data_IF_915447615541
#
_entry.id   IF_915447615541
#
_cell.length_a   1.000
_cell.length_b   1.000
_cell.length_c   1.000
_cell.angle_alpha   90.00
_cell.angle_beta   90.00
_cell.angle_gamma   90.00
#
_symmetry.space_group_name_H-M   'P 1'
#
loop_
_entity.id
_entity.type
_entity.pdbx_description
1 polymer ?
#
# COMPACT_ATOMS: atom_id res chain seq x y z
N UNK A 1 10.63 12.75 5.72
CA UNK A 1 10.56 12.22 4.09
C UNK A 1 10.36 13.31 2.95
N UNK A 2 11.08 13.48 2.15
CA UNK A 2 10.70 14.55 1.30
C UNK A 2 10.33 14.32 0.27
N UNK A 3 9.22 14.83 -0.62
CA UNK A 3 8.73 14.76 -2.07
C UNK A 3 9.22 15.32 -3.08
N UNK A 4 9.93 14.81 -3.72
CA UNK A 4 10.40 15.13 -5.44
C UNK A 4 9.27 14.59 -6.07
N UNK A 5 8.81 15.90 -7.08
CA UNK A 5 8.04 15.78 -7.94
C UNK A 5 8.06 15.47 -9.69
N UNK A 6 8.40 14.46 -10.29
CA UNK A 6 9.18 13.89 -11.17
C UNK A 6 8.29 14.80 -12.40
N UNK A 7 9.14 14.35 -14.04
CA UNK A 7 8.48 15.19 -14.98
C UNK A 7 9.14 16.61 -15.31
N UNK A 8 10.47 17.14 -14.77
CA UNK A 8 10.81 18.31 -14.73
C UNK A 8 11.53 17.87 -16.58
N UNK A 9 12.01 17.05 -16.77
CA UNK A 9 11.85 16.89 -18.36
C UNK A 9 11.24 17.59 -19.89
N UNK A 10 9.79 17.49 -19.28
CA UNK A 10 9.00 18.12 -20.22
C UNK A 10 8.30 19.46 -20.07
N UNK A 11 8.88 20.22 -20.80
CA UNK A 11 8.37 21.60 -20.75
C UNK A 11 7.11 22.03 -20.08
N UNK A 12 6.13 21.52 -20.55
CA UNK A 12 4.65 21.59 -19.45
C UNK A 12 4.76 21.42 -18.35
N UNK A 13 5.30 19.77 -18.05
CA UNK A 13 5.34 19.91 -16.52
C UNK A 13 6.30 20.47 -16.01
N UNK A 14 7.45 20.63 -16.69
CA UNK A 14 8.34 21.72 -15.62
C UNK A 14 7.94 22.95 -15.45
N UNK A 15 7.04 24.07 -16.41
CA UNK A 15 6.41 25.36 -16.27
C UNK A 15 5.70 25.02 -14.84
N UNK A 16 4.25 24.13 -15.02
CA UNK A 16 3.76 23.81 -13.45
C UNK A 16 4.32 23.86 -12.78
N UNK A 17 5.69 22.82 -12.70
CA UNK A 17 6.40 22.99 -10.95
C UNK A 17 7.08 24.62 -10.92
N UNK A 18 7.56 24.82 -11.56
CA UNK A 18 8.12 26.39 -11.17
C UNK A 18 7.39 27.61 -11.46
N UNK A 19 6.04 27.20 -11.84
CA UNK A 19 5.04 28.57 -11.61
C UNK A 19 4.97 27.68 -9.80
N UNK A 20 4.46 27.08 -9.79
CA UNK A 20 4.33 26.29 -8.17
C UNK A 20 4.87 26.15 -7.27
N UNK A 21 6.38 26.63 -7.86
CA UNK A 21 7.90 26.95 -6.78
C UNK A 21 8.02 25.52 -5.76
N UNK A 22 8.12 24.64 -6.71
CA UNK A 22 8.16 23.41 -6.16
C UNK A 22 9.79 23.01 -5.89
N UNK A 23 9.70 22.93 -4.26
CA UNK A 23 11.36 23.08 -3.45
C UNK A 23 12.09 21.41 -4.16
N UNK A 24 11.75 20.20 -4.95
CA UNK A 24 11.97 19.38 -5.01
C UNK A 24 11.56 18.87 -6.93
N UNK A 25 12.36 18.61 -7.83
CA UNK A 25 12.04 18.21 -8.90
C UNK A 25 13.09 17.10 -9.48
N UNK A 26 12.05 16.06 -9.57
CA UNK A 26 12.75 14.80 -10.23
C UNK A 26 12.38 15.04 -12.00
N UNK A 27 14.25 14.64 -12.36
CA UNK A 27 14.29 14.72 -14.07
C UNK A 27 14.41 13.60 -14.70
N UNK A 28 13.64 13.08 -15.40
CA UNK A 28 13.72 11.80 -15.77
C UNK A 28 14.96 11.83 -17.42
N UNK A 29 15.86 11.40 -17.32
CA UNK A 29 17.11 11.67 -18.64
C UNK A 29 16.71 10.64 -19.77
N UNK A 30 16.06 9.54 -19.79
CA UNK A 30 15.43 8.75 -20.66
C UNK A 30 14.84 9.16 -21.29
N UNK A 31 13.69 10.36 -20.69
CA UNK A 31 12.67 10.74 -21.77
C UNK A 31 13.00 12.35 -22.00
N UNK A 32 14.39 13.08 -21.57
CA UNK A 32 14.71 14.19 -21.93
C UNK A 32 15.51 13.60 -23.36
N UNK A 33 14.93 14.80 -24.58
CA UNK A 33 15.59 15.23 -25.61
C UNK A 33 16.78 16.07 -25.15
N UNK A 34 17.97 15.96 -25.54
CA UNK A 34 19.10 16.68 -25.53
C UNK A 34 19.60 17.82 -26.40
N UNK A 35 19.05 19.02 -26.45
CA UNK A 35 19.15 20.13 -27.44
C UNK A 35 20.52 19.62 -28.20
N UNK A 36 20.58 19.72 -29.63
CA UNK A 36 22.03 19.28 -29.75
C UNK A 36 22.96 20.86 -30.19
N UNK A 37 21.95 22.09 -29.98
CA UNK A 37 22.74 23.42 -30.33
C UNK A 37 22.68 24.19 -29.14
N UNK A 38 21.78 23.69 -27.67
CA UNK A 38 21.99 24.99 -26.36
C UNK A 38 22.69 24.19 -25.57
N UNK A 39 23.15 25.30 -24.60
CA UNK A 39 24.09 24.32 -23.50
C UNK A 39 22.82 24.88 -22.32
N UNK A 40 22.28 23.94 -21.78
CA UNK A 40 21.50 23.61 -20.80
C UNK A 40 21.55 23.79 -19.70
N UNK A 41 21.42 24.98 -18.55
CA UNK A 41 21.47 25.76 -17.09
C UNK A 41 20.24 24.86 -16.70
N UNK A 42 20.78 23.97 -16.16
CA UNK A 42 19.28 22.84 -14.84
C UNK A 42 19.19 23.79 -13.98
N UNK A 43 19.59 24.39 -13.25
CA UNK A 43 19.55 25.87 -12.08
C UNK A 43 18.28 26.63 -12.87
N UNK A 44 18.91 27.10 -13.84
CA UNK A 44 17.69 28.30 -14.64
C UNK A 44 16.39 27.45 -14.91
N UNK A 45 16.89 26.51 -15.71
CA UNK A 45 15.73 25.57 -16.29
C UNK A 45 14.66 25.22 -15.25
N UNK A 46 15.11 24.77 -14.20
CA UNK A 46 13.96 24.29 -13.24
C UNK A 46 13.98 25.34 -11.62
N UNK A 47 14.21 26.81 -11.93
CA UNK A 47 13.72 27.69 -11.02
C UNK A 47 14.64 27.79 -9.56
N UNK A 48 15.56 27.00 -9.86
CA UNK A 48 16.42 26.91 -8.36
C UNK A 48 16.07 25.75 -7.51
N UNK A 49 15.41 24.83 -8.00
CA UNK A 49 14.73 23.91 -7.15
C UNK A 49 15.65 22.63 -6.86
N UNK A 50 15.77 22.11 -5.95
CA UNK A 50 16.50 20.70 -5.71
C UNK A 50 16.27 19.96 -6.99
N UNK A 51 17.21 19.15 -7.79
CA UNK A 51 17.19 18.24 -8.72
C UNK A 51 17.93 17.05 -8.53
N UNK A 52 16.57 15.73 -8.79
CA UNK A 52 16.89 14.35 -8.91
C UNK A 52 16.66 13.75 -9.70
N UNK A 53 17.96 13.25 -10.65
CA UNK A 53 18.21 12.99 -11.71
C UNK A 53 17.96 11.12 -11.42
N UNK A 54 17.08 10.75 -12.51
CA UNK A 54 16.67 9.20 -12.34
C UNK A 54 16.86 8.77 -13.70
N UNK A 55 16.65 7.63 -13.86
CA UNK A 55 16.40 6.58 -15.73
C UNK A 55 14.43 6.29 -15.37
N UNK A 56 14.36 5.84 -16.58
CA UNK A 56 13.08 4.64 -16.37
C UNK A 56 13.81 3.54 -16.19
N UNK A 57 13.32 2.76 -15.96
CA UNK A 57 13.28 1.09 -15.79
C UNK A 57 13.70 1.01 -17.26
N UNK A 58 14.50 -0.27 -17.75
CA UNK A 58 15.01 -0.46 -19.35
C UNK A 58 15.28 0.44 -19.61
N UNK A 59 15.97 1.90 -19.61
CA UNK A 59 16.72 2.49 -20.28
C UNK A 59 18.26 1.44 -20.66
N UNK A 60 18.82 1.74 -22.10
CA UNK A 60 19.57 0.97 -22.20
C UNK A 60 21.42 1.98 -22.26
N UNK A 61 20.88 3.28 -22.78
CA UNK A 61 21.41 4.20 -23.08
C UNK A 61 22.28 4.56 -22.37
N UNK A 62 23.64 3.76 -20.86
CA UNK A 62 24.31 4.32 -20.25
C UNK A 62 25.08 5.57 -21.06
N UNK A 63 25.41 5.81 -22.20
CA UNK A 63 26.19 6.87 -22.73
C UNK A 63 25.30 8.50 -21.94
N UNK A 64 24.32 7.94 -23.19
CA UNK A 64 23.58 9.32 -22.77
C UNK A 64 23.72 9.81 -21.05
N UNK A 65 23.49 8.79 -20.26
CA UNK A 65 23.09 9.08 -18.98
C UNK A 65 24.31 9.70 -18.39
N UNK A 66 25.69 8.72 -18.28
CA UNK A 66 27.15 9.25 -17.90
C UNK A 66 27.10 10.53 -18.79
N UNK A 67 27.05 11.06 -19.93
CA UNK A 67 27.46 12.37 -20.59
C UNK A 67 26.29 13.28 -19.67
N UNK A 68 25.20 13.26 -19.75
CA UNK A 68 24.42 13.64 -19.21
C UNK A 68 24.79 14.39 -17.47
N UNK A 69 25.22 13.38 -16.16
CA UNK A 69 25.74 13.91 -15.23
C UNK A 69 26.78 14.25 -15.26
N UNK A 70 27.96 14.14 -15.91
CA UNK A 70 29.32 15.05 -15.61
C UNK A 70 29.31 16.17 -15.99
N UNK A 71 28.08 16.06 -16.90
CA UNK A 71 27.87 17.60 -17.80
C UNK A 71 27.41 18.89 -16.92
N UNK A 72 26.64 17.89 -16.09
CA UNK A 72 25.76 18.82 -14.80
C UNK A 72 25.79 18.77 -13.63
N UNK A 73 27.19 17.79 -13.28
CA UNK A 73 26.60 17.22 -11.82
C UNK A 73 27.12 18.22 -10.45
N UNK A 74 27.76 19.50 -11.00
CA UNK A 74 27.22 20.86 -9.63
C UNK A 74 26.16 21.57 -9.97
N UNK A 75 25.32 21.41 -10.68
CA UNK A 75 23.70 21.30 -10.47
C UNK A 75 22.61 20.65 -9.79
N UNK A 76 22.99 19.06 -10.22
CA UNK A 76 22.68 18.07 -9.95
C UNK A 76 22.82 17.82 -7.90
N UNK A 77 21.29 17.56 -6.82
CA UNK A 77 21.83 17.28 -5.65
C UNK A 77 21.68 15.94 -5.84
N UNK A 78 21.17 15.20 -6.29
CA UNK A 78 20.87 13.34 -5.84
C UNK A 78 21.18 12.96 -7.68
N UNK A 79 21.43 11.75 -7.53
CA UNK A 79 21.37 11.04 -9.01
C UNK A 79 21.05 9.27 -8.79
N UNK A 80 19.94 8.97 -9.09
CA UNK A 80 19.50 7.51 -8.82
C UNK A 80 20.15 7.05 -9.82
N UNK A 81 20.87 5.85 -9.52
CA UNK A 81 22.49 5.51 -10.21
C UNK A 81 21.18 3.99 -11.34
N UNK A 82 21.72 3.61 -12.32
CA UNK A 82 21.13 2.83 -12.81
C UNK A 82 21.55 1.35 -12.34
N UNK A 83 21.15 0.00 -12.21
CA UNK A 83 21.59 -1.17 -11.96
C UNK A 83 23.29 -1.29 -12.36
N UNK A 84 23.12 -1.20 -13.44
CA UNK A 84 24.59 -1.69 -14.30
C UNK A 84 25.78 -0.51 -14.08
N UNK A 85 24.73 0.87 -13.74
CA UNK A 85 26.31 2.14 -13.74
C UNK A 85 26.71 2.31 -12.76
N UNK A 86 28.66 2.33 -12.72
CA UNK A 86 28.88 2.69 -11.26
C UNK A 86 29.58 4.79 -10.76
N UNK A 87 28.29 4.67 -10.69
CA UNK A 87 28.64 6.24 -9.80
C UNK A 87 29.30 6.50 -8.66
N UNK A 88 29.80 5.37 -8.61
CA UNK A 88 31.18 6.12 -6.94
C UNK A 88 31.81 7.00 -7.43
N UNK A 89 32.37 7.69 -8.34
CA UNK A 89 32.88 9.22 -8.21
C UNK A 89 32.15 9.86 -7.76
N UNK A 90 30.89 10.28 -7.70
CA UNK A 90 29.50 10.84 -7.64
C UNK A 90 29.49 11.24 -5.69
N UNK A 91 30.12 10.36 -5.52
CA UNK A 91 29.77 9.96 -3.69
C UNK A 91 29.05 10.35 -3.16
N UNK A 92 28.41 11.17 -2.44
CA UNK A 92 27.37 11.09 -1.57
C UNK A 92 26.16 11.69 -2.55
N UNK A 93 26.37 11.69 -3.51
CA UNK A 93 25.29 12.41 -4.47
C UNK A 93 24.35 10.77 -5.21
N UNK A 94 25.29 10.05 -4.98
CA UNK A 94 24.80 9.02 -5.85
C UNK A 94 23.69 7.89 -4.83
N UNK A 95 22.89 7.33 -5.59
CA UNK A 95 22.20 6.47 -4.68
C UNK A 95 21.94 5.56 -5.95
N UNK A 96 22.26 3.88 -6.02
CA UNK A 96 22.26 3.32 -6.53
C UNK A 96 20.67 2.33 -6.18
N UNK A 97 20.06 2.28 -7.57
CA UNK A 97 18.63 1.92 -7.86
C UNK A 97 19.00 0.07 -7.86
N UNK A 98 17.64 -0.59 -6.94
CA UNK A 98 16.90 -1.96 -6.74
C UNK A 98 15.85 -1.99 -7.36
N UNK A 99 15.65 -2.15 -8.33
CA UNK A 99 14.30 -2.96 -9.12
C UNK A 99 14.17 -4.24 -9.26
N UNK A 100 14.75 -5.26 -8.35
CA UNK A 100 14.21 -6.83 -8.70
C UNK A 100 13.99 -7.80 -7.10
N UNK A 101 12.80 -7.80 -7.22
CA UNK A 101 11.90 -8.25 -6.22
C UNK A 101 12.23 -9.81 -5.88
N UNK A 102 13.30 -10.82 -6.79
CA UNK A 102 13.80 -11.49 -6.47
C UNK A 102 15.11 -11.41 -5.65
N UNK A 103 16.20 -10.32 -6.07
CA UNK A 103 17.33 -10.56 -5.35
C UNK A 103 17.12 -9.35 -4.11
N UNK A 104 16.76 -9.86 -3.01
CA UNK A 104 17.24 -9.21 -1.78
C UNK A 104 18.40 -9.15 -1.01
N UNK A 105 18.97 -9.88 -1.84
CA UNK A 105 20.93 -9.81 -1.44
C UNK A 105 21.26 -8.74 -2.00
N UNK A 106 21.14 -8.42 -3.38
CA UNK A 106 21.27 -7.32 -3.56
C UNK A 106 20.98 -6.14 -3.15
N UNK A 107 19.67 -5.74 -2.60
CA UNK A 107 19.54 -4.66 -1.62
C UNK A 107 20.44 -4.68 -0.49
N UNK A 108 20.53 -6.13 0.17
CA UNK A 108 21.65 -5.88 1.60
C UNK A 108 23.19 -5.72 1.22
N UNK A 109 23.30 -5.77 0.06
CA UNK A 109 24.72 -5.34 -0.37
C UNK A 109 24.76 -4.03 -0.57
N UNK A 110 23.50 -3.20 -1.24
CA UNK A 110 23.53 -1.67 -1.38
C UNK A 110 23.56 -1.14 -0.36
N UNK A 111 22.42 -1.47 0.65
CA UNK A 111 22.58 -1.20 2.02
C UNK A 111 23.61 -1.20 2.61
N UNK A 112 24.36 -1.85 2.30
CA UNK A 112 25.89 -2.22 3.58
C UNK A 112 26.30 -1.40 3.03
N UNK A 113 26.92 -1.26 2.10
CA UNK A 113 28.12 -0.47 0.67
C UNK A 113 27.65 1.23 0.89
N UNK A 114 26.86 1.39 0.52
CA UNK A 114 26.45 2.56 0.25
C UNK A 114 25.30 3.43 1.51
N UNK A 115 25.26 2.91 2.42
CA UNK A 115 24.37 4.08 3.40
C UNK A 115 23.06 3.98 3.04
N UNK A 116 23.04 3.70 1.39
CA UNK A 116 21.62 4.28 1.24
C UNK A 116 21.44 3.49 -0.35
N UNK A 117 19.93 3.25 -1.18
CA UNK A 117 19.41 2.13 -2.04
C UNK A 117 18.02 3.40 -2.42
N UNK A 118 17.89 3.67 -3.50
CA UNK A 118 16.88 3.63 -4.44
C UNK A 118 15.55 2.37 -4.70
N UNK A 119 14.87 2.84 -4.68
CA UNK A 119 13.43 1.28 -4.66
C UNK A 119 13.10 1.87 -5.67
N UNK A 120 12.31 0.85 -6.50
CA UNK A 120 11.06 1.39 -7.42
C UNK A 120 10.03 0.68 -7.31
N UNK A 121 8.98 1.36 -7.46
CA UNK A 121 7.45 0.37 -7.87
C UNK A 121 7.46 -0.80 -7.89
N UNK A 122 8.24 -1.65 -8.56
CA UNK A 122 8.43 -3.01 -9.31
C UNK A 122 8.55 -3.56 -8.00
N UNK A 123 9.90 -3.01 -7.41
CA UNK A 123 10.87 -4.55 -6.28
C UNK A 123 9.63 -4.54 -4.82
N UNK A 124 8.72 -3.33 -4.76
CA UNK A 124 7.89 -3.33 -3.48
C UNK A 124 6.63 -3.82 -3.58
N UNK A 125 6.75 -5.14 -2.77
CA UNK A 125 5.45 -6.00 -2.85
C UNK A 125 4.98 -6.31 -1.46
N UNK A 126 4.16 -7.28 -0.86
CA UNK A 126 3.80 -8.04 0.26
C UNK A 126 4.93 -8.23 0.74
N UNK A 127 5.80 -9.58 0.08
CA UNK A 127 6.49 -10.68 0.16
C UNK A 127 7.90 -9.23 0.10
N UNK A 128 8.37 -8.29 -0.28
CA UNK A 128 9.74 -7.96 0.01
C UNK A 128 9.40 -6.43 0.93
N UNK A 129 8.42 -6.25 1.47
CA UNK A 129 7.81 -5.02 2.03
C UNK A 129 8.46 -4.99 3.77
N UNK A 130 8.50 -6.34 4.09
CA UNK A 130 9.13 -6.90 5.35
C UNK A 130 10.18 -6.54 5.58
N UNK A 131 10.72 -7.03 4.52
CA UNK A 131 12.78 -7.36 4.47
C UNK A 131 12.82 -5.90 4.08
N UNK A 132 12.68 -5.20 3.11
CA UNK A 132 13.22 -3.83 3.10
C UNK A 132 13.19 -3.49 4.26
N UNK A 133 11.86 -3.29 5.05
CA UNK A 133 11.91 -2.40 6.67
C UNK A 133 12.95 -3.45 7.70
N UNK A 134 13.21 -4.44 7.24
CA UNK A 134 14.34 -5.05 8.25
C UNK A 134 15.81 -4.45 8.06
N UNK A 135 16.08 -4.45 6.64
CA UNK A 135 17.42 -4.43 5.79
C UNK A 135 17.61 -3.04 6.52
N UNK A 136 16.57 -2.05 6.15
CA UNK A 136 16.76 -0.65 6.33
C UNK A 136 17.63 -0.40 8.06
N UNK A 137 16.32 -1.15 8.73
CA UNK A 137 16.38 -0.95 10.64
C UNK A 137 18.03 -1.65 10.90
N UNK A 138 18.43 -2.89 9.93
CA UNK A 138 19.67 -3.14 10.63
C UNK A 138 20.59 -1.98 10.26
N UNK A 139 20.80 -1.80 9.20
CA UNK A 139 22.05 -1.26 8.52
C UNK A 139 21.93 0.74 8.83
N UNK A 140 20.35 0.94 9.02
CA UNK A 140 20.42 2.41 8.92
C UNK A 140 20.09 2.96 7.88
N UNK A 141 19.73 2.43 6.74
CA UNK A 141 20.21 2.62 5.21
C UNK A 141 18.73 3.88 5.06
N UNK A 142 19.52 5.22 4.25
CA UNK A 142 18.45 6.29 3.57
C UNK A 142 18.12 5.32 2.29
N UNK A 143 16.64 5.05 2.43
CA UNK A 143 15.49 4.37 1.29
C UNK A 143 15.34 6.30 0.38
N UNK A 144 15.62 5.54 -0.99
CA UNK A 144 14.59 6.31 -1.72
C UNK A 144 13.78 6.06 -2.57
N UNK A 145 12.07 6.41 -2.12
CA UNK A 145 11.04 5.77 -3.06
C UNK A 145 10.85 6.53 -4.62
N UNK A 146 11.15 5.60 -5.47
CA UNK A 146 10.16 5.67 -6.90
C UNK A 146 8.79 5.02 -6.88
N UNK A 147 8.19 5.86 -6.14
CA UNK A 147 6.66 5.03 -6.08
C UNK A 147 5.39 6.87 -5.90
N UNK A 148 4.18 6.12 -6.94
CA UNK A 148 3.30 6.83 -6.15
C UNK A 148 2.22 6.30 -5.46
N UNK A 149 2.79 5.37 -4.75
CA UNK A 149 1.62 4.56 -3.82
C UNK A 149 1.16 5.00 -2.49
N UNK A 150 0.24 5.87 -2.09
CA UNK A 150 0.15 6.34 -0.79
C UNK A 150 0.64 5.13 0.22
N UNK A 151 -0.15 4.43 0.22
CA UNK A 151 -0.01 3.06 1.62
C UNK A 151 1.60 2.30 0.85
N UNK A 152 2.22 2.51 0.28
CA UNK A 152 3.31 1.97 0.23
C UNK A 152 4.97 2.95 0.71
N UNK A 153 4.17 4.57 0.28
CA UNK A 153 5.04 5.43 1.03
C UNK A 153 5.03 5.50 2.56
N UNK A 154 3.53 5.54 3.14
CA UNK A 154 3.33 5.64 4.35
C UNK A 154 3.89 4.68 5.21
N UNK A 155 3.78 2.85 4.09
CA UNK A 155 4.26 1.74 5.08
C UNK A 155 5.89 1.81 5.17
N UNK A 156 6.55 2.77 4.16
CA UNK A 156 8.67 2.59 4.40
C UNK A 156 9.10 3.92 4.59
N UNK A 157 9.73 4.01 5.44
CA UNK A 157 10.67 5.55 6.14
C UNK A 157 11.40 5.59 4.86
N UNK A 158 10.75 6.21 3.54
CA UNK A 158 11.38 6.78 2.63
C UNK A 158 12.16 8.47 3.26
N UNK A 159 13.56 8.33 3.07
CA UNK A 159 13.93 9.59 2.95
C UNK A 159 13.60 10.57 1.97
N UNK A 160 13.35 10.32 0.40
CA UNK A 160 12.48 11.16 -0.12
C UNK A 160 12.05 10.30 -0.85
N UNK A 161 11.00 10.70 -1.57
CA UNK A 161 9.83 9.80 -2.77
C UNK A 161 9.89 10.81 -3.91
N UNK A 162 10.63 10.58 -4.85
CA UNK A 162 10.38 10.61 -6.47
C UNK A 162 8.76 9.88 -6.62
N UNK A 163 7.76 11.32 -7.11
CA UNK A 163 6.09 10.94 -7.03
C UNK A 163 6.01 11.47 -8.91
N UNK A 164 5.51 10.46 -9.55
CA UNK A 164 5.05 10.78 -10.53
C UNK A 164 3.62 10.87 -11.28
N UNK A 165 3.07 10.32 -10.09
CA UNK A 165 1.41 10.11 -10.27
C UNK A 165 0.56 11.56 -10.54
N UNK A 166 1.40 12.45 -10.09
CA UNK A 166 0.90 13.80 -9.97
C UNK A 166 0.41 14.61 -12.06
N UNK A 167 1.04 13.92 -12.72
CA UNK A 167 1.08 14.23 -14.19
C UNK A 167 -0.20 13.60 -14.96
N UNK A 168 -0.21 12.37 -13.63
CA UNK A 168 -1.92 12.05 -14.29
C UNK A 168 -2.54 12.84 -14.00
N UNK A 169 -2.98 14.03 -13.82
CA UNK A 169 -4.02 14.60 -13.78
C UNK A 169 -4.07 15.76 -14.58
N UNK A 170 -2.57 15.83 -15.33
CA UNK A 170 -2.40 16.28 -16.87
C UNK A 170 -3.07 15.52 -18.33
N UNK A 171 -2.66 14.13 -17.94
CA UNK A 171 -2.47 13.07 -18.82
C UNK A 171 -3.88 12.79 -19.20
N UNK A 172 -4.85 12.41 -18.23
CA UNK A 172 -5.86 11.53 -18.14
C UNK A 172 -6.86 12.49 -17.15
N UNK A 173 -6.53 13.73 -16.67
CA UNK A 173 -8.07 14.01 -16.08
C UNK A 173 -8.23 13.46 -14.62
N UNK A 174 -7.74 13.00 -13.84
CA UNK A 174 -7.07 12.87 -12.98
C UNK A 174 -7.65 13.63 -11.72
N UNK A 175 -8.45 13.58 -10.86
CA UNK A 175 -8.27 14.44 -9.65
C UNK A 175 -7.42 14.33 -8.63
N UNK A 176 -6.40 14.32 -7.71
CA UNK A 176 -5.97 14.32 -6.81
C UNK A 176 -5.66 15.33 -5.27
N UNK A 177 -6.00 15.56 -4.24
CA UNK A 177 -6.44 16.49 -3.37
C UNK A 177 -5.92 15.56 -1.96
N UNK A 178 -5.37 16.51 -1.52
CA UNK A 178 -5.48 16.03 0.06
C UNK A 178 -6.24 17.22 1.01
N UNK A 179 -7.35 15.85 1.43
CA UNK A 179 -8.69 16.27 2.64
C UNK A 179 -7.94 16.69 3.89
N UNK A 180 -6.52 17.03 4.40
CA UNK A 180 -6.28 17.11 5.63
C UNK A 180 -6.09 16.03 6.60
N UNK A 181 -6.63 14.67 5.97
CA UNK A 181 -6.28 13.80 6.50
C UNK A 181 -5.39 12.58 5.48
N UNK A 182 -5.68 12.48 4.34
CA UNK A 182 -5.19 11.62 3.58
C UNK A 182 -5.28 12.42 2.03
N UNK A 183 -4.23 11.66 1.51
CA UNK A 183 -4.27 12.22 -0.24
C UNK A 183 -5.21 11.05 -1.00
N UNK A 184 -6.43 11.84 -1.60
CA UNK A 184 -7.38 10.79 -2.11
C UNK A 184 -6.62 11.16 -3.53
N UNK A 185 -7.39 10.46 -4.28
CA UNK A 185 -6.71 10.05 -5.55
C UNK A 185 -8.26 9.58 -6.45
N UNK A 186 -8.81 9.96 -7.23
CA UNK A 186 -10.32 9.95 -8.24
C UNK A 186 -9.85 9.62 -9.72
N UNK A 187 -10.07 8.84 -10.02
CA UNK A 187 -10.46 9.03 -11.85
C UNK A 187 -11.19 9.58 -12.06
N UNK A 188 -10.70 10.08 -13.32
CA UNK A 188 -11.55 10.77 -14.47
C UNK A 188 -13.29 10.90 -14.80
N UNK A 189 -13.59 9.54 -14.14
CA UNK A 189 -15.11 9.44 -14.46
C UNK A 189 -15.92 9.86 -12.98
N UNK A 190 -15.00 10.02 -11.88
CA UNK A 190 -15.69 10.66 -10.79
C UNK A 190 -15.25 11.98 -10.34
N UNK A 191 -14.30 12.31 -11.57
CA UNK A 191 -13.61 13.98 -11.40
C UNK A 191 -15.07 15.19 -10.62
N UNK A 192 -16.33 15.19 -11.37
CA UNK A 192 -17.36 16.25 -10.77
C UNK A 192 -17.60 15.86 -9.65
N UNK A 193 -17.93 14.62 -9.45
CA UNK A 193 -18.47 14.46 -7.44
C UNK A 193 -17.37 14.88 -7.13
N UNK A 194 -16.12 14.13 -6.99
CA UNK A 194 -15.43 14.89 -6.13
C UNK A 194 -14.61 15.99 -5.59
N UNK A 195 -14.57 16.78 -6.90
CA UNK A 195 -14.22 18.16 -6.60
C UNK A 195 -15.21 18.93 -6.41
N UNK A 196 -16.91 18.81 -6.08
CA UNK A 196 -17.72 19.03 -5.72
C UNK A 196 -17.65 18.69 -3.77
N UNK A 197 -17.38 17.53 -3.82
CA UNK A 197 -17.15 16.53 -2.63
C UNK A 197 -15.84 17.78 -1.68
N UNK A 198 -15.12 17.81 -2.15
CA UNK A 198 -13.92 18.37 -1.49
C UNK A 198 -13.30 20.11 -2.13
N UNK A 199 -15.15 20.83 -2.09
CA UNK A 199 -14.84 21.83 -2.35
C UNK A 199 -14.42 22.92 -1.29
N UNK A 200 -14.63 22.81 -0.21
CA UNK A 200 -14.12 23.01 1.08
C UNK A 200 -12.28 23.18 1.20
N UNK A 201 -11.94 21.93 0.89
CA UNK A 201 -10.20 21.65 0.70
C UNK A 201 -9.42 22.23 -0.38
N UNK A 202 -10.44 22.26 -1.44
CA UNK A 202 -9.53 23.07 -2.35
C UNK A 202 -9.41 24.36 -2.41
N UNK A 203 -10.51 25.24 -1.86
CA UNK A 203 -10.97 26.87 -1.53
C UNK A 203 -10.05 27.11 -0.08
N UNK A 204 -9.87 26.28 0.52
CA UNK A 204 -8.73 25.80 1.82
C UNK A 204 -7.15 25.79 1.50
N UNK A 205 -6.74 25.40 0.34
CA UNK A 205 -5.86 25.55 -0.24
C UNK A 205 -5.37 26.63 -1.47
N UNK A 206 -5.96 27.84 -1.27
CA UNK A 206 -6.07 28.58 -2.12
C UNK A 206 -6.40 28.33 -3.40
N UNK A 207 -6.96 27.68 -4.18
CA UNK A 207 -7.14 27.27 -5.44
C UNK A 207 -8.19 27.57 -5.84
N UNK A 208 -8.69 28.16 -7.37
CA UNK A 208 -9.79 28.75 -7.78
C UNK A 208 -10.82 27.52 -8.13
N UNK A 209 -11.91 27.13 -7.43
CA UNK A 209 -12.91 26.26 -7.54
C UNK A 209 -13.37 26.18 -8.72
N UNK A 210 -13.74 27.21 -8.88
CA UNK A 210 -14.76 27.67 -10.46
C UNK A 210 -13.65 26.70 -12.03
N UNK A 211 -12.32 27.79 -11.69
CA UNK A 211 -11.44 26.86 -12.66
C UNK A 211 -11.24 25.92 -12.94
N UNK A 212 -11.51 24.82 -11.41
CA UNK A 212 -11.54 23.39 -11.36
C UNK A 212 -12.71 22.59 -12.00
N UNK A 213 -13.82 23.23 -11.45
CA UNK A 213 -14.90 23.30 -12.50
C UNK A 213 -15.40 22.78 -13.73
N UNK A 214 -14.55 24.29 -14.36
CA UNK A 214 -14.56 24.20 -15.85
C UNK A 214 -12.96 23.67 -16.42
N UNK A 215 -12.23 22.38 -15.70
CA UNK A 215 -11.14 22.01 -15.91
C UNK A 215 -10.18 22.29 -16.60
N UNK A 216 -9.90 23.51 -15.86
CA UNK A 216 -8.56 24.13 -16.52
C UNK A 216 -7.62 23.22 -15.94
N UNK A 217 -6.52 22.95 -16.87
CA UNK A 217 -5.75 21.59 -16.67
C UNK A 217 -4.58 22.70 -15.88
N UNK A 218 -4.27 23.86 -15.48
CA UNK A 218 -3.44 24.29 -14.71
C UNK A 218 -3.54 24.40 -13.34
N UNK A 219 -4.83 24.70 -13.31
CA UNK A 219 -5.50 24.70 -11.58
C UNK A 219 -5.64 23.02 -11.22
N UNK A 220 -5.99 22.46 -12.12
CA UNK A 220 -6.06 21.19 -11.74
C UNK A 220 -4.49 20.35 -11.43
N UNK A 221 -4.18 20.88 -12.27
CA UNK A 221 -2.54 20.07 -11.93
C UNK A 221 -1.92 20.75 -10.97
N UNK A 222 -2.35 22.09 -10.12
CA UNK A 222 -1.44 22.97 -9.29
C UNK A 222 -2.65 22.68 -8.01
N UNK A 223 -3.56 22.28 -8.11
CA UNK A 223 -3.85 21.59 -6.81
C UNK A 223 -3.56 19.99 -6.64
N UNK A 224 -2.77 19.28 -7.74
CA UNK A 224 -2.37 18.17 -7.80
C UNK A 224 -0.78 18.11 -6.74
N UNK A 225 -0.16 19.16 -6.86
CA UNK A 225 1.50 20.12 -7.02
C UNK A 225 1.08 20.48 -5.83
N UNK A 226 0.07 21.25 -5.28
CA UNK A 226 -0.27 21.45 -3.60
C UNK A 226 -0.63 20.62 -2.41
N UNK A 227 -1.47 19.26 -3.41
CA UNK A 227 -2.21 18.41 -2.47
C UNK A 227 -0.88 17.49 -1.81
N UNK A 228 0.28 17.19 -2.69
CA UNK A 228 1.47 16.81 -2.76
C UNK A 228 2.59 17.25 -1.77
N UNK A 229 2.23 17.85 -1.90
CA UNK A 229 3.52 18.99 -0.77
C UNK A 229 2.96 19.44 0.15
N UNK A 230 1.29 19.51 0.68
CA UNK A 230 0.67 19.53 1.48
C UNK A 230 0.83 18.31 2.35
N UNK A 231 0.90 16.97 1.72
CA UNK A 231 0.87 15.98 2.31
C UNK A 231 1.70 15.59 3.27
N UNK A 232 3.23 16.03 2.34
CA UNK A 232 4.80 16.19 2.92
C UNK A 232 4.92 17.20 4.28
N UNK A 233 4.34 18.12 4.13
CA UNK A 233 4.07 19.18 5.44
C UNK A 233 4.05 18.31 6.57
N UNK A 234 2.38 18.32 6.27
CA UNK A 234 1.55 17.87 7.28
C UNK A 234 2.15 16.12 8.01
N UNK A 235 2.20 15.07 7.46
CA UNK A 235 2.72 13.67 7.91
C UNK A 235 4.30 13.74 8.22
N UNK A 236 5.08 14.53 7.72
CA UNK A 236 6.60 14.22 7.88
C UNK A 236 7.20 15.51 8.41
N UNK A 237 6.75 17.16 8.08
CA UNK A 237 7.39 17.99 8.87
C UNK A 237 6.75 18.95 10.29
N UNK A 238 5.53 18.35 10.41
CA UNK A 238 4.77 18.90 11.51
C UNK A 238 5.63 17.61 12.47
N UNK A 239 6.23 18.07 13.86
CA UNK A 239 7.14 17.67 14.36
C UNK A 239 6.16 16.46 15.09
N UNK A 240 6.75 15.08 14.97
CA UNK A 240 6.27 13.74 15.66
C UNK A 240 5.25 14.39 16.63
N UNK A 241 4.07 14.00 16.97
CA UNK A 241 3.18 13.95 17.74
C UNK A 241 3.52 12.72 18.49
N UNK A 242 4.52 13.11 19.47
CA UNK A 242 5.11 12.08 20.53
C UNK A 242 3.83 12.44 21.60
N UNK A 243 2.72 11.31 22.42
CA UNK A 243 1.99 11.43 23.14
C UNK A 243 2.70 11.65 24.27
N UNK A 244 3.76 12.67 24.47
CA UNK A 244 4.35 12.76 26.16
C UNK A 244 4.80 14.68 25.76
N UNK A 245 4.04 14.87 26.46
CA UNK A 245 4.28 16.67 27.03
C UNK A 245 3.11 17.42 25.74
N UNK A 246 2.14 17.32 26.37
CA UNK A 246 1.70 18.16 26.76
C UNK A 246 0.03 18.34 27.18
N UNK A 247 0.36 18.13 28.87
CA UNK A 247 -1.12 18.30 29.48
C UNK A 247 -2.22 19.33 28.49
N UNK A 248 -3.27 18.78 28.32
CA UNK A 248 -4.15 19.88 28.21
C UNK A 248 -4.92 20.31 29.56
N UNK A 249 -4.65 20.30 30.51
CA UNK A 249 -5.04 20.73 32.00
C UNK A 249 -5.31 21.87 31.85
N UNK A 250 -4.98 22.92 30.98
CA UNK A 250 -4.93 24.81 31.69
C UNK A 250 -6.46 25.37 31.01
N UNK A 251 -7.61 24.41 30.85
CA UNK A 251 -8.76 25.06 30.67
C UNK A 251 -10.12 25.09 32.13
N UNK A 252 -9.23 25.41 33.19
CA UNK A 252 -10.59 25.79 34.05
C UNK A 252 -9.61 26.80 34.81
N UNK A 253 -10.43 28.32 34.96
CA UNK A 253 -10.08 29.17 35.15
C UNK A 253 -10.76 29.52 37.07
N UNK A 254 -9.21 29.71 38.27
CA UNK A 254 -9.56 30.16 39.06
C UNK A 254 -10.76 30.47 39.96
N UNK A 255 -10.35 30.60 41.31
CA UNK A 255 -9.39 31.67 41.95
C UNK A 255 -8.81 31.78 43.63
N UNK A 256 -7.59 32.46 43.18
CA UNK A 256 -7.13 33.28 44.46
C UNK A 256 -6.87 32.83 45.90
N UNK A 257 -5.99 33.07 46.43
CA UNK A 257 -5.65 33.73 47.43
C UNK A 257 -4.23 33.32 48.69
N UNK A 258 -3.04 33.14 48.43
CA UNK A 258 -1.98 33.28 50.09
C UNK A 258 -1.49 32.64 50.76
N UNK A 259 -0.17 32.80 50.55
CA UNK A 259 0.54 32.26 51.38
C UNK A 259 2.11 32.00 51.25
N UNK A 260 3.41 32.83 51.35
CA UNK A 260 4.70 32.32 51.10
C UNK A 260 5.39 31.69 52.68
N UNK A 261 6.52 30.94 51.72
CA UNK A 261 7.34 30.62 52.80
C UNK A 261 8.43 29.94 51.58
N UNK A 262 9.30 30.86 51.57
CA UNK A 262 10.86 30.31 51.00
C UNK A 262 11.62 29.72 52.31
N UNK A 263 12.06 28.78 51.80
CA UNK A 263 12.99 27.74 52.41
C UNK A 263 14.23 26.98 51.35
N UNK A 264 15.19 27.85 51.54
CA UNK A 264 16.58 27.25 50.96
C UNK A 264 17.37 25.42 51.11
N UNK A 265 17.84 25.12 50.19
CA UNK A 265 18.02 23.77 50.38
C UNK A 265 19.23 23.39 51.11
N UNK A 266 18.95 22.60 52.19
CA UNK A 266 19.96 22.12 52.61
C UNK A 266 20.63 20.54 51.97
N UNK A 267 21.89 20.46 51.55
CA UNK A 267 22.57 20.04 51.02
C UNK A 267 22.53 18.34 52.68
N UNK A 268 21.75 17.60 52.17
CA UNK A 268 21.80 16.04 52.37
C UNK A 268 21.91 14.87 51.48
N UNK A 269 22.97 14.22 52.37
CA UNK A 269 23.30 13.38 51.48
C UNK A 269 22.14 11.98 51.40
N UNK A 270 21.84 11.00 50.36
CA UNK A 270 21.09 10.29 50.12
C UNK A 270 21.32 8.98 49.85
N UNK A 271 21.37 8.42 50.93
CA UNK A 271 21.87 7.42 51.39
C UNK A 271 19.88 6.51 51.27
N UNK A 272 19.70 6.00 49.90
CA UNK A 272 18.78 4.77 50.28
C UNK A 272 18.38 4.31 49.07
N UNK A 273 18.09 2.77 49.16
CA UNK A 273 18.42 1.82 48.24
C UNK A 273 17.49 1.94 47.25
N UNK A 274 18.02 1.26 46.16
CA UNK A 274 17.28 0.99 44.84
C UNK A 274 15.53 0.15 44.94
N UNK A 275 14.41 1.29 44.94
CA UNK A 275 13.48 0.49 44.64
C UNK A 275 13.08 0.26 43.29
N UNK A 276 13.15 -1.01 42.64
CA UNK A 276 12.37 -1.34 41.29
C UNK A 276 11.32 -1.12 41.74
N UNK A 277 9.90 -0.36 40.05
CA UNK A 277 8.96 -0.52 40.55
C UNK A 277 8.20 -1.87 39.96
N UNK A 278 7.17 -2.39 40.87
CA UNK A 278 6.06 -3.49 40.84
C UNK A 278 6.34 -3.62 39.43
N UNK A 279 7.05 -5.30 39.21
CA UNK A 279 6.57 -5.53 38.07
C UNK A 279 5.01 -6.20 37.64
N UNK A 280 4.56 -5.53 36.99
CA UNK A 280 3.16 -5.60 36.78
C UNK A 280 3.33 -7.72 36.28
N UNK A 281 2.60 -8.36 36.93
CA UNK A 281 2.88 -9.77 36.60
C UNK A 281 1.23 -9.35 36.09
N UNK A 282 1.76 -9.24 34.39
CA UNK A 282 0.76 -9.91 33.39
C UNK A 282 0.36 -11.09 33.72
N UNK A 283 -0.42 -11.99 34.64
CA UNK A 283 -0.46 -13.11 34.31
C UNK A 283 -1.52 -13.90 33.14
N UNK A 284 -0.18 -14.60 32.55
CA UNK A 284 -0.39 -15.52 31.74
C UNK A 284 -2.03 -15.98 31.33
N UNK A 285 -2.77 -15.55 30.33
CA UNK A 285 -4.20 -16.29 29.96
C UNK A 285 -4.47 -17.63 30.49
N UNK A 286 -5.59 -17.91 31.23
CA UNK A 286 -6.10 -18.65 31.72
C UNK A 286 -6.22 -19.49 31.13
N UNK A 287 -6.13 -20.75 30.27
CA UNK A 287 -6.71 -21.77 29.00
C UNK A 287 -7.89 -22.21 30.00
N UNK A 288 -9.23 -22.24 29.22
CA UNK A 288 -10.19 -22.37 29.52
C UNK A 288 -10.12 -24.03 29.74
N UNK A 289 -11.01 -24.90 30.38
CA UNK A 289 -10.99 -26.41 30.35
C UNK A 289 -11.75 -27.06 28.91
N UNK A 290 -11.56 -27.99 28.07
CA UNK A 290 -12.54 -28.39 27.49
C UNK A 290 -13.51 -28.42 27.28
N UNK A 291 -14.33 -28.91 28.67
CA UNK A 291 -15.58 -29.48 28.56
C UNK A 291 -16.74 -27.76 28.92
N UNK A 292 -15.96 -26.26 28.63
CA UNK A 292 -16.60 -25.49 28.74
C UNK A 292 -16.70 -24.77 27.52
N UNK A 293 -15.78 -25.57 26.38
CA UNK A 293 -15.90 -24.64 24.98
C UNK A 293 -17.03 -25.18 24.53
N UNK A 294 -18.23 -24.36 23.98
CA UNK A 294 -19.66 -24.80 23.33
C UNK A 294 -19.06 -24.47 21.82
N UNK A 295 -19.83 -25.45 21.02
CA UNK A 295 -19.69 -25.36 19.71
C UNK A 295 -20.75 -23.81 19.61
N UNK A 296 -20.87 -22.92 18.10
CA UNK A 296 -21.87 -21.91 18.24
C UNK A 296 -23.27 -23.01 17.75
N UNK A 297 -24.20 -22.17 18.24
CA UNK A 297 -25.30 -23.30 18.26
C UNK A 297 -25.98 -23.24 17.04
N UNK A 298 -25.63 -23.87 15.68
CA UNK A 298 -25.99 -24.02 14.44
C UNK A 298 -25.35 -24.75 13.68
N UNK A 299 -24.55 -25.56 14.28
CA UNK A 299 -23.38 -26.89 13.74
C UNK A 299 -23.87 -28.20 14.92
N UNK A 300 -24.63 -28.95 14.48
CA UNK A 300 -24.67 -30.30 14.79
C UNK A 300 -23.97 -31.20 13.87
N UNK A 301 -23.21 -31.76 14.62
CA UNK A 301 -22.56 -32.71 14.15
C UNK A 301 -22.66 -34.19 13.38
N UNK A 302 -22.59 -34.52 12.01
CA UNK A 302 -23.22 -35.49 11.18
C UNK A 302 -21.94 -36.36 10.79
N UNK A 303 -21.85 -37.99 11.16
CA UNK A 303 -20.75 -38.44 11.15
C UNK A 303 -21.19 -39.13 9.45
N UNK A 304 -20.36 -38.72 8.54
CA UNK A 304 -20.31 -39.71 7.29
C UNK A 304 -19.06 -40.23 7.10
N UNK A 305 -19.49 -41.59 6.50
CA UNK A 305 -18.62 -43.11 6.64
C UNK A 305 -18.33 -42.47 4.91
N UNK A 306 -17.37 -42.17 4.15
CA UNK A 306 -17.20 -42.76 2.84
C UNK A 306 -17.03 -43.73 2.19
N UNK A 307 -17.37 -44.38 1.19
CA UNK A 307 -17.11 -45.51 0.34
C UNK A 307 -16.54 -44.90 -0.29
N UNK A 308 -15.55 -45.62 -0.69
CA UNK A 308 -14.79 -45.89 -1.64
C UNK A 308 -15.22 -46.74 -2.96
N UNK A 309 -15.33 -46.33 -4.02
CA UNK A 309 -15.45 -47.14 -5.10
C UNK A 309 -14.02 -47.45 -5.84
N UNK A 310 -14.03 -49.18 -6.04
CA UNK A 310 -12.92 -49.24 -7.10
C UNK A 310 -13.28 -50.28 -8.32
N UNK A 311 -13.19 -49.96 -9.26
CA UNK A 311 -13.37 -50.52 -10.15
C UNK A 311 -12.15 -51.71 -10.96
N UNK A 312 -12.83 -53.05 -11.15
CA UNK A 312 -12.30 -53.96 -11.80
C UNK A 312 -12.57 -53.78 -13.54
N UNK A 313 -11.74 -54.49 -14.32
CA UNK A 313 -11.74 -54.38 -16.18
C UNK A 313 -13.34 -55.04 -16.61
N UNK A 314 -14.04 -55.45 -15.95
CA UNK A 314 -15.01 -56.87 -16.28
C UNK A 314 -16.28 -56.25 -15.78
N UNK A 315 -17.18 -55.48 -16.29
CA UNK A 315 -18.40 -55.10 -15.47
C UNK A 315 -19.36 -55.88 -15.28
N UNK A 316 -19.45 -56.32 -13.87
CA UNK A 316 -20.45 -56.75 -13.13
C UNK A 316 -20.17 -56.28 -11.45
N UNK A 317 -21.77 -56.04 -10.94
CA UNK A 317 -21.66 -55.17 -9.43
C UNK A 317 -21.40 -56.33 -8.56
N UNK A 318 -20.98 -55.98 -7.63
CA UNK A 318 -21.47 -56.46 -6.10
C UNK A 318 -20.68 -55.93 -4.87
N UNK A 319 -21.26 -55.36 -4.12
CA UNK A 319 -21.44 -54.72 -2.60
C UNK A 319 -20.27 -55.00 -1.77
N UNK A 320 -20.11 -54.15 -0.76
CA UNK A 320 -19.30 -53.88 0.43
C UNK A 320 -18.77 -54.92 1.45
N UNK A 321 -17.78 -54.46 1.76
CA UNK A 321 -17.40 -54.15 3.46
C UNK A 321 -15.77 -53.73 3.38
N UNK A 322 -15.54 -52.57 3.68
CA UNK A 322 -14.63 -52.37 4.90
C UNK A 322 -13.92 -50.98 5.01
N UNK A 323 -14.23 -49.57 5.58
CA UNK A 323 -13.65 -48.68 5.24
C UNK A 323 -12.17 -48.33 6.28
N UNK A 324 -11.23 -48.36 5.83
CA UNK A 324 -10.05 -47.77 6.62
C UNK A 324 -9.79 -46.24 7.37
N UNK A 325 -9.36 -46.80 8.48
CA UNK A 325 -9.34 -45.59 8.99
C UNK A 325 -7.58 -45.10 8.82
N UNK A 326 -7.81 -43.66 8.52
CA UNK A 326 -6.35 -43.01 8.02
C UNK A 326 -6.22 -42.00 9.31
N UNK A 327 -5.16 -42.30 10.30
CA UNK A 327 -4.82 -41.57 10.68
C UNK A 327 -4.01 -39.85 10.87
N UNK A 328 -4.87 -38.94 10.56
CA UNK A 328 -4.25 -37.87 10.45
C UNK A 328 -3.81 -37.09 11.68
N UNK A 329 -2.39 -36.74 11.63
CA UNK A 329 -1.84 -35.97 12.62
C UNK A 329 -2.85 -34.42 12.63
N UNK A 330 -3.67 -34.24 13.97
CA UNK A 330 -3.95 -33.25 13.73
C UNK A 330 -2.78 -32.08 14.46
N UNK A 331 -2.57 -30.95 13.61
CA UNK A 331 -2.03 -29.64 13.68
C UNK A 331 -3.11 -28.65 15.03
N UNK A 332 -3.03 -28.84 16.28
CA UNK A 332 -3.98 -27.64 16.98
C UNK A 332 -3.30 -26.98 17.41
N UNK A 333 -3.21 -25.79 16.02
CA UNK A 333 -3.17 -24.29 16.33
C UNK A 333 -4.47 -23.74 16.77
N UNK A 334 -4.75 -23.72 18.18
CA UNK A 334 -5.09 -23.01 18.55
C UNK A 334 -4.53 -21.89 19.08
N UNK A 335 -4.42 -21.08 17.83
CA UNK A 335 -4.11 -19.68 17.82
C UNK A 335 -4.54 -18.80 19.15
N UNK A 336 -3.72 -18.34 19.53
CA UNK A 336 -4.19 -17.73 21.34
C UNK A 336 -5.02 -16.46 20.91
N UNK A 337 -6.44 -17.00 20.91
CA UNK A 337 -7.73 -15.75 20.38
C UNK A 337 -7.81 -15.22 21.57
N UNK A 338 -7.38 -14.06 22.33
CA UNK A 338 -7.77 -13.77 23.29
C UNK A 338 -9.36 -12.98 23.66
N UNK A 339 -9.92 -12.79 24.55
CA UNK A 339 -11.44 -12.44 24.65
C UNK A 339 -10.91 -10.46 24.45
N UNK A 340 -9.70 -9.89 25.35
CA UNK A 340 -9.75 -8.72 25.00
C UNK A 340 -8.91 -8.52 24.40
N UNK A 341 -8.45 -8.86 23.53
CA UNK A 341 -7.77 -8.93 21.98
C UNK A 341 -9.04 -8.60 20.77
N UNK A 342 -10.26 -9.17 21.04
CA UNK A 342 -11.12 -9.69 20.22
C UNK A 342 -11.92 -8.41 19.34
N UNK A 343 -12.04 -7.95 18.27
CA UNK A 343 -12.38 -6.74 18.03
C UNK A 343 -14.31 -7.07 18.48
N UNK A 344 -15.06 -7.72 18.66
CA UNK A 344 -16.52 -8.33 19.09
C UNK A 344 -16.40 -8.10 20.38
N UNK A 345 -15.47 -7.52 21.10
CA UNK A 345 -15.13 -8.06 22.86
C UNK A 345 -16.44 -7.28 23.01
N UNK A 346 -16.71 -5.44 22.99
CA UNK A 346 -17.74 -4.72 23.31
C UNK A 346 -19.09 -5.73 23.37
N UNK A 347 -19.51 -6.12 22.24
CA UNK A 347 -20.83 -6.72 22.19
C UNK A 347 -20.58 -8.63 22.33
N UNK A 348 -19.44 -9.36 22.29
CA UNK A 348 -19.52 -10.74 22.69
C UNK A 348 -20.62 -11.27 23.44
N UNK A 349 -21.45 -12.15 23.55
CA UNK A 349 -22.55 -12.65 24.87
C UNK A 349 -21.86 -13.74 25.51
N UNK A 350 -20.11 -13.92 24.86
CA UNK A 350 -19.50 -15.01 25.70
C UNK A 350 -18.46 -14.43 26.20
N UNK A 351 -17.89 -12.69 26.58
CA UNK A 351 -16.98 -12.32 26.58
C UNK A 351 -16.19 -12.63 28.04
N UNK A 352 -15.29 -12.71 28.26
CA UNK A 352 -14.62 -12.41 29.78
C UNK A 352 -13.27 -12.66 29.60
N UNK A 353 -12.99 -10.72 30.44
CA UNK A 353 -11.64 -10.69 30.25
C UNK A 353 -10.94 -11.38 30.31
N UNK A 354 -9.28 -11.13 30.10
CA UNK A 354 -8.03 -12.39 29.90
C UNK A 354 -8.29 -13.44 30.19
N UNK A 355 -9.10 -14.64 29.11
CA UNK A 355 -9.75 -15.77 28.88
C UNK A 355 -9.91 -15.59 27.29
N UNK A 356 -9.22 -17.03 27.22
CA UNK A 356 -9.42 -17.50 25.88
C UNK A 356 -10.79 -17.53 24.81
N UNK A 357 -11.15 -16.80 23.50
CA UNK A 357 -12.21 -16.91 23.25
C UNK A 357 -13.02 -18.04 23.30
N UNK A 358 -14.50 -18.44 23.47
CA UNK A 358 -14.89 -19.42 24.36
C UNK A 358 -15.24 -20.10 23.06
N UNK A 359 -15.64 -19.33 21.73
CA UNK A 359 -15.73 -19.85 20.26
C UNK A 359 -14.91 -20.43 19.66
N UNK A 360 -15.03 -22.10 19.36
CA UNK A 360 -14.33 -22.99 18.01
C UNK A 360 -14.52 -22.53 16.49
N UNK A 361 -13.55 -22.06 15.89
CA UNK A 361 -14.17 -21.92 14.22
C UNK A 361 -13.44 -23.31 13.97
N UNK A 362 -14.16 -24.51 13.43
CA UNK A 362 -13.58 -25.38 12.88
C UNK A 362 -12.67 -24.98 11.66
N UNK A 363 -11.58 -25.75 11.59
CA UNK A 363 -10.66 -25.16 10.13
C UNK A 363 -11.07 -26.29 9.06
N UNK A 364 -11.47 -26.82 8.58
CA UNK A 364 -11.80 -27.75 7.30
C UNK A 364 -13.53 -27.28 7.40
N UNK A 365 -13.68 -26.87 6.20
CA UNK A 365 -14.76 -26.40 5.60
C UNK A 365 -14.74 -27.31 4.66
N UNK A 366 -15.46 -28.52 4.64
CA UNK A 366 -15.49 -29.51 3.23
C UNK A 366 -16.85 -29.65 2.58
N UNK A 367 -17.43 -29.20 3.18
CA UNK A 367 -18.93 -28.88 2.58
C UNK A 367 -19.44 -27.86 1.92
N UNK A 368 -20.34 -27.86 0.79
CA UNK A 368 -21.18 -26.52 0.58
C UNK A 368 -21.88 -26.28 1.42
N UNK A 369 -23.00 -26.88 2.16
CA UNK A 369 -23.32 -26.42 2.96
C UNK A 369 -23.00 -25.87 4.73
N UNK A 370 -21.98 -26.15 4.86
CA UNK A 370 -21.11 -25.56 5.93
C UNK A 370 -20.30 -24.43 5.46
N UNK A 371 -20.43 -23.96 4.03
CA UNK A 371 -19.77 -22.42 3.44
C UNK A 371 -21.20 -21.61 3.52
N UNK A 372 -22.43 -22.08 3.29
CA UNK A 372 -23.52 -21.29 2.94
C UNK A 372 -24.12 -20.37 4.56
N UNK A 373 -23.75 -21.68 5.29
CA UNK A 373 -23.72 -21.29 6.83
C UNK A 373 -23.25 -20.47 7.26
N UNK A 374 -21.55 -20.35 6.92
CA UNK A 374 -20.30 -19.24 7.46
C UNK A 374 -20.84 -18.01 6.80
N UNK A 375 -21.28 -18.23 5.42
CA UNK A 375 -22.19 -16.65 4.74
C UNK A 375 -23.27 -16.50 5.67
N UNK A 376 -24.40 -17.01 5.76
CA UNK A 376 -25.27 -16.47 6.32
C UNK A 376 -24.98 -16.16 7.99
N UNK A 377 -23.99 -16.55 8.68
CA UNK A 377 -23.15 -15.77 9.87
C UNK A 377 -22.95 -14.91 9.43
N UNK A 378 -22.06 -14.60 8.84
CA UNK A 378 -21.20 -13.31 8.06
C UNK A 378 -22.51 -11.99 7.66
N UNK A 379 -23.16 -12.65 7.19
CA UNK A 379 -24.60 -11.48 6.57
C UNK A 379 -25.13 -11.02 8.09
N UNK A 380 -25.54 -12.18 9.36
CA UNK A 380 -25.87 -11.81 10.12
C UNK A 380 -25.49 -10.89 10.73
N UNK A 381 -23.76 -11.08 11.30
CA UNK A 381 -23.03 -9.69 11.90
C UNK A 381 -22.93 -8.55 10.70
N UNK A 382 -23.50 -8.41 9.58
CA UNK A 382 -23.66 -7.69 8.69
C UNK A 382 -24.60 -6.53 8.32
N UNK A 383 -25.64 -7.20 8.91
CA UNK A 383 -26.93 -6.34 8.89
C UNK A 383 -26.91 -5.59 9.92
N UNK A 384 -25.79 -5.96 10.84
CA UNK A 384 -25.75 -5.36 12.15
C UNK A 384 -24.87 -4.24 12.59
N UNK A 385 -24.06 -3.89 11.23
CA UNK A 385 -23.17 -2.98 10.83
C UNK A 385 -23.83 -2.03 9.75
N UNK A 386 -24.81 -2.23 9.59
CA UNK A 386 -25.26 -1.31 8.20
C UNK A 386 -25.61 -0.04 8.26
N UNK A 387 -23.93 0.82 8.45
CA UNK A 387 -23.80 1.91 8.09
C UNK A 387 -22.30 1.96 7.15
N UNK A 388 -21.90 1.81 6.59
CA UNK A 388 -20.57 1.67 5.86
C UNK A 388 -19.23 1.46 5.86
N UNK A 389 -19.21 -0.32 5.23
CA UNK A 389 -18.03 0.12 4.23
C UNK A 389 -17.95 -1.27 3.47
N UNK A 390 -17.36 -1.10 1.90
CA UNK A 390 -16.98 -1.92 1.14
C UNK A 390 -15.95 -3.05 1.47
N UNK A 391 -16.33 -4.05 1.28
CA UNK A 391 -15.13 -5.19 2.00
C UNK A 391 -14.61 -5.74 0.28
N UNK A 392 -13.74 -6.03 0.09
CA UNK A 392 -13.22 -6.06 -0.80
C UNK A 392 -12.77 -7.75 -0.99
N UNK A 393 -12.83 -8.95 -1.48
CA UNK A 393 -12.47 -10.36 -1.30
C UNK A 393 -11.57 -10.74 -2.51
N UNK A 394 -10.60 -11.23 -2.54
CA UNK A 394 -10.13 -11.59 -3.64
C UNK A 394 -9.46 -13.50 -3.28
N UNK A 395 -10.55 -14.31 -3.96
CA UNK A 395 -10.25 -15.78 -4.17
C UNK A 395 -9.34 -15.94 -5.17
N UNK A 396 -7.99 -16.77 -4.77
CA UNK A 396 -6.68 -17.39 -5.67
C UNK A 396 -6.75 -19.05 -4.95
N UNK A 397 -7.38 -19.65 -6.25
CA UNK A 397 -7.81 -21.54 -6.48
C UNK A 397 -7.00 -21.72 -7.35
N UNK A 398 -6.25 -22.19 -6.54
CA UNK A 398 -5.33 -23.34 -7.25
C UNK A 398 -5.79 -24.69 -7.53
N UNK A 399 -6.02 -25.18 -8.98
CA UNK A 399 -6.60 -26.35 -9.34
C UNK A 399 -7.02 -26.06 -11.05
N UNK A 400 -6.16 -27.24 -11.78
CA UNK A 400 -6.63 -27.32 -13.19
C UNK A 400 -7.70 -27.26 -14.04
N UNK A 401 -8.90 -27.15 -13.22
CA UNK A 401 -9.80 -27.07 -14.07
C UNK A 401 -11.18 -26.03 -13.78
N UNK A 402 -11.69 -25.64 -14.89
CA UNK A 402 -12.35 -24.43 -14.91
C UNK A 402 -13.11 -24.42 -13.86
N UNK A 403 -13.57 -22.62 -13.27
CA UNK A 403 -13.90 -22.35 -12.12
C UNK A 403 -15.50 -22.74 -12.06
N UNK A 404 -15.86 -22.43 -13.65
CA UNK A 404 -17.31 -22.40 -14.21
C UNK A 404 -17.98 -23.42 -14.21
N UNK A 405 -17.41 -24.60 -14.43
CA UNK A 405 -18.18 -26.00 -14.75
C UNK A 405 -18.32 -26.28 -13.22
N UNK A 406 -18.02 -26.29 -12.64
CA UNK A 406 -18.43 -26.56 -11.02
C UNK A 406 -19.37 -25.60 -10.31
N UNK A 407 -19.64 -24.65 -10.91
CA UNK A 407 -20.79 -22.98 -10.10
C UNK A 407 -21.92 -23.56 -10.94
N UNK A 408 -21.92 -23.72 -12.33
CA UNK A 408 -22.91 -23.98 -12.84
C UNK A 408 -23.78 -25.17 -13.85
N UNK A 409 -22.77 -26.24 -13.47
CA UNK A 409 -23.21 -27.36 -14.30
C UNK A 409 -22.68 -27.91 -15.37
N UNK A 410 -22.17 -28.95 -15.78
CA UNK A 410 -21.61 -29.31 -16.98
C UNK A 410 -22.29 -28.58 -18.65
N UNK A 411 -23.39 -28.36 -18.16
CA UNK A 411 -23.83 -27.48 -19.28
C UNK A 411 -23.67 -26.00 -19.66
N UNK A 412 -23.37 -25.34 -18.30
CA UNK A 412 -23.12 -24.22 -18.98
C UNK A 412 -21.32 -23.73 -19.31
N UNK A 413 -20.74 -24.98 -18.85
CA UNK A 413 -19.58 -25.18 -19.52
C UNK A 413 -19.17 -25.70 -21.02
N UNK A 414 -19.83 -25.92 -21.52
CA UNK A 414 -20.05 -26.67 -22.62
C UNK A 414 -20.74 -25.10 -23.76
N UNK A 415 -21.72 -24.35 -23.24
CA UNK A 415 -21.63 -23.30 -24.01
C UNK A 415 -20.95 -22.17 -23.70
N UNK A 416 -20.06 -21.84 -23.19
CA UNK A 416 -18.98 -21.26 -22.99
C UNK A 416 -17.83 -21.41 -23.73
N UNK A 417 -17.75 -23.00 -24.85
CA UNK A 417 -17.05 -23.34 -25.48
C UNK A 417 -17.93 -23.46 -26.84
N UNK A 418 -18.77 -23.31 -27.24
CA UNK A 418 -19.01 -23.33 -28.63
C UNK A 418 -18.59 -21.87 -29.29
N UNK A 419 -17.24 -22.12 -29.81
CA UNK A 419 -16.70 -20.78 -30.28
C UNK A 419 -17.77 -20.71 -31.80
N UNK A 420 -17.93 -19.51 -32.34
CA UNK A 420 -18.62 -19.24 -33.16
C UNK A 420 -17.89 -19.73 -34.45
N UNK A 421 -18.36 -20.06 -35.52
CA UNK A 421 -17.42 -20.58 -36.54
C UNK A 421 -16.25 -19.70 -37.12
N UNK A 422 -15.26 -19.91 -37.60
CA UNK A 422 -14.41 -18.97 -38.10
C UNK A 422 -14.60 -18.69 -39.38
N UNK A 423 -14.40 -17.02 -39.32
CA UNK A 423 -14.70 -16.37 -40.68
C UNK A 423 -13.76 -16.89 -41.55
N UNK A 424 -14.60 -16.96 -42.63
CA UNK A 424 -13.35 -16.94 -43.74
C UNK A 424 -12.83 -16.04 -44.36
N UNK A 425 -12.06 -16.39 -44.87
CA UNK A 425 -10.88 -15.17 -45.42
C UNK A 425 -11.79 -13.82 -46.56
N UNK A 426 -12.88 -14.68 -47.02
CA UNK A 426 -13.26 -13.89 -48.23
C UNK A 426 -14.54 -13.05 -47.21
N UNK A 427 -15.25 -13.10 -46.47
CA UNK A 427 -15.65 -12.35 -45.54
C UNK A 427 -14.57 -11.47 -44.33
N UNK A 428 -13.47 -11.41 -44.23
CA UNK A 428 -12.09 -10.45 -43.80
C UNK A 428 -12.40 -9.31 -44.99
N UNK A 429 -12.26 -9.91 -46.64
CA UNK A 429 -11.98 -8.93 -47.51
C UNK A 429 -13.02 -7.87 -47.63
N UNK A 430 -14.12 -8.46 -47.36
CA UNK A 430 -15.94 -7.34 -48.01
C UNK A 430 -15.66 -6.57 -46.46
N UNK A 431 -15.31 -6.93 -45.60
CA UNK A 431 -15.16 -6.21 -44.29
C UNK A 431 -13.94 -4.95 -44.50
N UNK A 432 -12.70 -5.07 -45.39
CA UNK A 432 -11.81 -3.82 -45.58
C UNK A 432 -12.29 -3.32 -46.67
N UNK A 433 -13.05 -3.47 -47.30
CA UNK A 433 -13.41 -2.90 -48.65
C UNK A 433 -14.67 -1.82 -47.94
N UNK A 434 -15.10 -1.62 -47.41
CA UNK A 434 -15.91 -0.91 -47.11
C UNK A 434 -16.22 -0.02 -45.95
N UNK A 435 -14.28 0.09 -45.38
CA UNK A 435 -14.14 1.23 -45.21
C UNK A 435 -13.48 2.49 -45.60
N UNK A 436 -14.50 3.57 -46.44
CA UNK A 436 -14.49 4.47 -46.60
C UNK A 436 -13.40 5.34 -46.05
N UNK A 437 -12.31 5.83 -46.34
CA UNK A 437 -11.59 7.12 -45.94
C UNK A 437 -12.48 8.42 -45.90
N UNK A 438 -13.00 9.05 -44.36
CA UNK A 438 -13.22 9.79 -44.57
C UNK A 438 -11.72 10.94 -43.95
N UNK A 439 -11.46 11.65 -44.96
CA UNK A 439 -10.49 12.38 -45.05
C UNK A 439 -11.28 13.79 -44.98
N UNK A 440 -11.35 15.00 -43.90
CA UNK A 440 -10.91 16.28 -43.59
C UNK A 440 -10.97 16.17 -42.46
#
# INVERSE_FOLDING_TARGET
MKIALSGGEKGTYRNILTANKAPRIAFNVTQYSIPKTKTVDLKELLGGAEIYVYTSDGDEDVAKFDEFIRTHADDITMVVGRPDYNGDWLGEKYIPLWNDDHDVERLAYLCQKYGRAAISDRAINAKTLPRIRQLQQRWGALLLGITSKVDTIESVEFDTVIVSSWTSVVRYGETQIWDGHGLRRYPAQKKDTSRRSHRNDIVRMGIDYEAIQADDVGEVARLAVKSWLAWEDHTFNISAYHPAGDDDESEFSAPDKGGVVDITPLNVTSTFPVSSPPALSTDPPQTRHDSDRKLLPVLGIERVVEKGTFTTPDGDEVQETQGHEVEILRHNTSGIRNCDSCYLAPRCPSFQEHVECAYRIPVEIRTKQQMDRLFKLVKEFKDIEDTRDLVRIEMEAKGSAGVLSRIFGEKAGAKANELSEPVTTEQVDEFILNADIVDE
#
